data_IF_007501876183
#
_entry.id   IF_007501876183
#
_cell.length_a   1.000
_cell.length_b   1.000
_cell.length_c   1.000
_cell.angle_alpha   90.00
_cell.angle_beta   90.00
_cell.angle_gamma   90.00
#
_symmetry.space_group_name_H-M   'P 1'
#
loop_
_entity.id
_entity.type
_entity.pdbx_description
1 polymer ?
#
# COMPACT_ATOMS: atom_id res chain seq x y z
N UNK A 1 -32.52 -76.24 -14.65
CA UNK A 1 -33.25 -75.61 -13.74
C UNK A 1 -32.98 -75.60 -12.53
N UNK A 2 -33.34 -74.51 -12.05
CA UNK A 2 -33.24 -74.17 -10.59
C UNK A 2 -33.08 -74.64 -9.36
N UNK A 3 -32.66 -74.61 -8.48
CA UNK A 3 -32.91 -73.76 -7.09
C UNK A 3 -32.23 -73.12 -6.39
N UNK A 4 -31.45 -72.35 -5.62
CA UNK A 4 -32.99 -71.02 -5.03
C UNK A 4 -32.16 -70.72 -3.85
N UNK A 5 -32.07 -69.19 -3.53
CA UNK A 5 -30.90 -69.25 -2.43
C UNK A 5 -32.25 -67.91 -1.48
N UNK A 6 -32.66 -67.98 -0.55
CA UNK A 6 -33.46 -67.49 0.23
C UNK A 6 -33.14 -65.86 0.50
N UNK A 7 -33.18 -64.71 0.52
CA UNK A 7 -33.03 -63.43 0.55
C UNK A 7 -34.13 -62.71 1.29
N UNK A 8 -33.82 -62.58 2.97
CA UNK A 8 -34.88 -61.90 3.81
C UNK A 8 -34.82 -60.15 3.61
N UNK A 9 -35.52 -60.16 3.11
CA UNK A 9 -35.78 -58.04 2.75
C UNK A 9 -35.86 -57.35 4.34
N UNK A 10 -35.12 -56.24 5.04
CA UNK A 10 -35.72 -55.91 5.55
C UNK A 10 -35.31 -54.25 5.21
N UNK A 11 -36.66 -53.49 4.77
CA UNK A 11 -36.81 -52.37 4.62
C UNK A 11 -36.88 -51.35 5.56
N UNK A 12 -36.26 -50.13 5.72
CA UNK A 12 -36.00 -49.31 6.49
C UNK A 12 -36.41 -48.04 6.31
N UNK A 13 -37.78 -47.71 7.10
CA UNK A 13 -38.40 -46.43 6.77
C UNK A 13 -37.87 -45.12 6.50
N UNK A 14 -37.05 -44.61 5.98
CA UNK A 14 -36.21 -43.38 5.65
C UNK A 14 -37.32 -42.15 6.22
N UNK A 15 -37.06 -41.73 7.56
CA UNK A 15 -38.19 -40.21 8.22
C UNK A 15 -37.15 -39.50 7.50
N UNK A 16 -37.65 -37.92 7.06
CA UNK A 16 -37.47 -36.78 6.66
C UNK A 16 -35.55 -36.27 6.97
N UNK A 17 -34.85 -36.40 6.12
CA UNK A 17 -33.61 -35.97 6.31
C UNK A 17 -33.31 -34.81 7.11
N UNK A 18 -32.89 -34.95 8.21
CA UNK A 18 -32.65 -33.76 9.09
C UNK A 18 -31.30 -33.22 8.91
N UNK A 19 -31.14 -31.84 7.97
CA UNK A 19 -30.74 -31.07 7.43
C UNK A 19 -28.82 -30.85 8.73
N UNK A 20 -27.92 -31.68 7.85
CA UNK A 20 -26.88 -31.13 8.98
C UNK A 20 -26.76 -29.93 8.59
N UNK A 21 -27.17 -28.93 9.43
CA UNK A 21 -26.86 -27.84 9.99
C UNK A 21 -25.06 -27.63 10.38
N UNK A 22 -24.53 -27.05 9.50
CA UNK A 22 -23.10 -27.38 9.62
C UNK A 22 -22.87 -26.73 11.01
N UNK A 23 -21.63 -26.79 12.53
CA UNK A 23 -21.38 -26.38 12.85
C UNK A 23 -20.69 -24.85 12.66
N UNK A 24 -21.01 -24.11 12.71
CA UNK A 24 -20.32 -23.12 12.10
C UNK A 24 -19.12 -22.52 13.53
N UNK A 25 -17.76 -22.78 12.78
CA UNK A 25 -16.46 -22.96 13.80
C UNK A 25 -16.73 -21.62 14.42
N UNK A 26 -16.29 -21.52 15.93
CA UNK A 26 -16.75 -20.34 16.49
C UNK A 26 -15.54 -19.92 16.50
N UNK A 27 -14.41 -20.77 16.61
CA UNK A 27 -13.09 -19.81 16.46
C UNK A 27 -12.39 -20.19 14.88
N UNK A 28 -11.67 -19.30 14.66
CA UNK A 28 -10.46 -19.32 13.30
C UNK A 28 -8.95 -19.10 13.57
N UNK A 29 -8.32 -19.40 12.43
CA UNK A 29 -6.43 -19.15 12.72
C UNK A 29 -6.61 -17.95 12.05
N UNK A 30 -5.37 -17.26 13.08
CA UNK A 30 -4.59 -15.84 12.33
C UNK A 30 -3.18 -16.13 12.88
N UNK A 31 -2.40 -15.18 12.18
CA UNK A 31 -1.22 -15.43 11.82
C UNK A 31 -0.88 -13.69 13.39
N UNK A 32 0.04 -13.59 13.95
CA UNK A 32 0.07 -12.81 15.37
C UNK A 32 1.67 -12.52 15.00
N UNK A 33 2.58 -11.80 15.20
CA UNK A 33 3.68 -11.08 15.71
C UNK A 33 3.71 -11.30 17.33
N UNK A 34 4.89 -12.33 17.25
CA UNK A 34 5.32 -12.54 18.70
C UNK A 34 7.36 -12.68 18.59
N UNK A 35 7.32 -11.38 19.34
CA UNK A 35 8.82 -11.13 19.59
C UNK A 35 9.61 -12.42 19.99
N UNK A 36 9.26 -12.88 20.53
CA UNK A 36 9.60 -14.80 21.42
C UNK A 36 9.79 -15.62 20.27
N UNK A 37 8.61 -15.78 19.51
CA UNK A 37 8.60 -16.71 18.56
C UNK A 37 9.94 -16.66 17.31
N UNK A 38 10.96 -17.90 17.19
CA UNK A 38 11.81 -17.90 16.17
C UNK A 38 11.98 -17.11 14.94
N UNK A 39 10.81 -17.44 14.42
CA UNK A 39 10.18 -16.58 13.24
C UNK A 39 9.61 -15.49 13.44
N UNK A 40 9.93 -14.90 14.68
CA UNK A 40 8.89 -13.57 15.11
C UNK A 40 7.33 -13.40 14.87
N UNK A 41 6.67 -14.90 14.28
CA UNK A 41 5.34 -14.59 14.13
C UNK A 41 4.47 -15.83 14.97
N UNK A 42 3.67 -16.24 15.43
CA UNK A 42 2.75 -17.15 15.42
C UNK A 42 1.54 -17.73 14.92
N UNK A 43 0.78 -18.94 14.88
CA UNK A 43 -0.86 -18.92 14.42
C UNK A 43 -1.36 -19.05 15.79
N UNK A 44 -2.50 -18.06 15.91
CA UNK A 44 -3.55 -18.39 17.15
C UNK A 44 -4.42 -18.29 16.73
N UNK A 45 -5.61 -19.22 17.79
CA UNK A 45 -7.29 -19.02 17.86
C UNK A 45 -7.84 -17.97 18.09
N UNK A 46 -8.54 -17.32 17.28
CA UNK A 46 -9.30 -16.15 17.57
C UNK A 46 -10.97 -16.66 16.94
N UNK A 47 -11.69 -15.97 18.62
CA UNK A 47 -13.15 -15.89 18.28
C UNK A 47 -13.39 -15.26 16.65
N UNK A 48 -14.71 -16.07 16.19
CA UNK A 48 -15.54 -15.12 14.55
C UNK A 48 -16.36 -14.26 15.91
N UNK A 49 -16.04 -13.32 14.87
CA UNK A 49 -17.25 -11.90 15.60
C UNK A 49 -18.43 -11.86 16.07
N UNK A 50 -19.14 -12.12 17.03
CA UNK A 50 -20.73 -12.14 16.87
C UNK A 50 -21.02 -11.03 16.01
N UNK A 51 -20.72 -10.03 15.87
CA UNK A 51 -21.47 -9.46 14.68
C UNK A 51 -20.06 -8.26 14.03
N UNK A 52 -20.21 -7.91 12.73
CA UNK A 52 -19.80 -7.07 12.11
C UNK A 52 -19.84 -5.78 11.66
N UNK A 53 -18.74 -4.60 11.88
CA UNK A 53 -18.78 -3.41 12.49
C UNK A 53 -19.53 -2.48 11.06
N UNK A 54 -20.23 -1.55 10.90
CA UNK A 54 -20.69 -0.94 10.47
C UNK A 54 -19.34 -0.21 9.52
N UNK A 55 -19.55 -0.50 8.35
CA UNK A 55 -18.70 0.07 6.73
C UNK A 55 -17.71 -0.66 6.83
N UNK A 56 -17.85 -1.71 7.54
CA UNK A 56 -17.01 -2.90 7.34
C UNK A 56 -17.89 -4.49 7.01
N UNK A 57 -17.23 -5.22 6.34
CA UNK A 57 -17.68 -6.64 5.92
C UNK A 57 -16.63 -8.14 6.39
N UNK A 58 -16.78 -9.32 6.88
CA UNK A 58 -16.59 -10.08 7.32
C UNK A 58 -16.08 -11.16 5.92
N UNK A 59 -14.74 -11.13 5.46
CA UNK A 59 -14.17 -11.29 4.42
C UNK A 59 -13.56 -13.18 4.96
N UNK A 60 -14.01 -14.36 4.43
CA UNK A 60 -13.34 -15.45 4.06
C UNK A 60 -12.19 -15.42 3.65
N UNK A 61 -11.21 -15.18 4.02
CA UNK A 61 -10.17 -15.42 3.15
C UNK A 61 -9.46 -16.80 2.37
N UNK A 62 -9.09 -16.73 1.25
CA UNK A 62 -8.89 -17.51 -0.09
C UNK A 62 -7.73 -17.25 0.01
N UNK A 63 -6.88 -16.34 -0.08
CA UNK A 63 -5.68 -16.12 -0.72
C UNK A 63 -5.05 -15.09 0.36
N UNK A 64 -3.76 -14.47 0.24
CA UNK A 64 -3.02 -13.64 0.79
C UNK A 64 -1.69 -12.98 -0.04
N UNK A 65 -1.62 -11.76 -0.30
CA UNK A 65 -0.28 -11.03 -0.79
C UNK A 65 0.28 -11.29 0.29
N UNK A 66 1.93 -11.37 -0.27
CA UNK A 66 3.22 -11.26 0.96
C UNK A 66 3.84 -10.47 0.48
N UNK A 67 4.00 -8.93 1.49
CA UNK A 67 4.82 -8.05 1.23
C UNK A 67 6.42 -7.69 2.04
N UNK A 68 7.12 -7.21 1.06
CA UNK A 68 8.28 -6.71 2.28
C UNK A 68 8.06 -6.07 3.77
N UNK A 69 6.61 -5.11 3.95
CA UNK A 69 6.18 -4.42 4.60
C UNK A 69 5.45 -5.26 6.03
N UNK A 70 5.39 -6.57 5.54
CA UNK A 70 5.15 -7.29 6.43
C UNK A 70 5.43 -7.70 7.65
N UNK A 71 6.78 -8.21 6.97
CA UNK A 71 8.27 -7.93 8.05
C UNK A 71 8.46 -7.02 8.61
N UNK A 72 8.72 -6.00 8.19
CA UNK A 72 8.96 -4.60 8.64
C UNK A 72 7.92 -3.91 10.11
N UNK A 73 6.83 -4.48 9.69
CA UNK A 73 5.47 -4.07 10.92
C UNK A 73 5.88 -5.10 12.24
N UNK A 74 6.68 -6.15 11.74
CA UNK A 74 6.93 -7.70 12.45
C UNK A 74 7.82 -6.64 13.36
N UNK A 75 8.82 -6.05 13.31
CA UNK A 75 10.49 -5.00 13.62
C UNK A 75 9.99 -3.90 13.89
N UNK A 76 8.73 -3.15 14.63
CA UNK A 76 8.73 -1.83 14.21
C UNK A 76 9.09 -0.85 13.43
N UNK A 77 9.55 -1.81 12.06
CA UNK A 77 10.45 -0.68 11.20
C UNK A 77 9.56 0.14 10.78
N UNK A 78 8.53 0.56 10.89
CA UNK A 78 7.45 1.95 10.77
C UNK A 78 6.95 2.58 11.66
N UNK A 79 7.81 2.59 13.09
CA UNK A 79 7.97 3.47 14.29
C UNK A 79 9.54 4.17 14.32
N UNK A 80 9.43 5.75 15.03
CA UNK A 80 10.06 6.26 14.67
C UNK A 80 11.48 5.96 15.12
N UNK A 81 12.69 5.92 14.32
CA UNK A 81 14.13 5.53 14.94
C UNK A 81 14.27 5.60 16.13
N UNK A 82 13.96 7.21 16.49
CA UNK A 82 14.36 7.47 17.87
C UNK A 82 13.83 6.89 19.02
N UNK A 83 12.85 6.45 18.67
CA UNK A 83 12.13 4.85 19.73
C UNK A 83 13.21 3.90 20.00
N UNK A 84 13.66 3.58 21.52
CA UNK A 84 14.48 2.58 21.49
C UNK A 84 13.31 1.14 20.94
N UNK A 85 14.57 0.09 19.96
CA UNK A 85 14.33 -0.68 19.41
C UNK A 85 13.00 -1.97 20.41
N UNK A 86 13.87 -1.99 21.39
CA UNK A 86 12.68 -2.81 22.48
C UNK A 86 11.01 -2.27 22.64
N UNK A 87 11.57 -0.96 22.68
CA UNK A 87 9.73 -0.47 22.74
C UNK A 87 9.07 -0.16 21.41
N UNK A 88 9.83 0.10 20.37
CA UNK A 88 9.19 -0.28 18.87
C UNK A 88 8.75 -1.85 18.80
N UNK A 89 9.53 -2.90 19.25
CA UNK A 89 8.88 -4.57 19.06
C UNK A 89 8.08 -4.58 20.12
N UNK A 90 7.90 -3.51 20.88
CA UNK A 90 6.74 -3.86 22.05
C UNK A 90 5.68 -3.77 21.26
N UNK A 91 5.72 -2.27 21.25
CA UNK A 91 3.66 -2.01 20.69
C UNK A 91 3.10 -2.50 20.00
N UNK A 92 4.66 -3.41 18.87
CA UNK A 92 3.45 -4.20 17.90
C UNK A 92 3.46 -5.72 18.40
N UNK A 93 3.35 -6.39 19.73
CA UNK A 93 3.50 -7.37 20.28
C UNK A 93 2.29 -7.75 19.85
N UNK A 94 1.69 -9.20 19.31
CA UNK A 94 0.11 -9.52 19.28
C UNK A 94 -0.60 -8.47 18.17
N UNK A 95 0.43 -7.71 17.25
CA UNK A 95 -0.35 -7.18 16.15
C UNK A 95 -0.83 -8.38 14.73
N UNK A 96 -1.65 -8.29 14.22
CA UNK A 96 -1.78 -8.91 13.24
C UNK A 96 -1.19 -8.62 12.11
N UNK A 97 -0.86 -9.75 10.86
CA UNK A 97 0.42 -9.88 9.90
C UNK A 97 -0.58 -9.81 8.95
N UNK A 98 -0.29 -9.33 7.53
CA UNK A 98 -0.29 -9.29 6.11
C UNK A 98 -1.27 -7.93 6.21
N UNK A 99 -0.95 -7.45 4.99
CA UNK A 99 -2.06 -6.27 3.78
C UNK A 99 -2.91 -6.92 3.34
N UNK A 100 -2.39 -7.57 2.19
CA UNK A 100 -3.27 -7.85 1.01
C UNK A 100 -4.05 -9.34 1.33
N UNK A 101 -5.65 -9.65 0.95
CA UNK A 101 -6.55 -10.62 0.95
C UNK A 101 -6.69 -10.64 -0.15
N UNK A 102 -7.30 -12.03 -0.51
CA UNK A 102 -8.47 -11.97 -1.52
C UNK A 102 -9.43 -13.24 -1.28
N UNK A 103 -11.08 -12.98 -1.40
CA UNK A 103 -11.47 -14.10 -0.28
C UNK A 103 -13.56 -13.67 -1.07
N UNK A 104 -14.13 -14.22 0.13
CA UNK A 104 -15.42 -14.25 -0.28
C UNK A 104 -16.09 -13.46 1.01
N UNK A 105 -17.00 -12.63 0.87
CA UNK A 105 -17.48 -12.13 1.70
C UNK A 105 -18.82 -12.95 2.52
N UNK A 106 -18.66 -13.40 3.82
CA UNK A 106 -19.04 -14.30 4.71
C UNK A 106 -20.15 -13.49 5.65
N UNK A 107 -19.88 -12.07 5.75
CA UNK A 107 -21.03 -11.94 6.94
C UNK A 107 -21.18 -9.94 6.51
N UNK A 108 -22.32 -9.28 5.91
CA UNK A 108 -22.01 -7.92 6.59
C UNK A 108 -22.70 -7.69 8.18
N UNK A 109 -22.38 -6.14 8.51
CA UNK A 109 -23.23 -5.71 9.33
C UNK A 109 -24.68 -5.97 9.47
N UNK A 110 -25.03 -6.77 10.90
CA UNK A 110 -26.46 -6.66 11.32
C UNK A 110 -27.42 -5.21 10.61
N UNK A 111 -27.22 -4.18 10.87
CA UNK A 111 -28.00 -3.23 10.12
C UNK A 111 -27.89 -2.74 8.61
N UNK A 112 -27.16 -3.72 8.00
CA UNK A 112 -26.74 -3.28 6.34
C UNK A 112 -27.97 -3.81 5.58
N UNK A 113 -29.02 -4.94 6.23
CA UNK A 113 -29.82 -5.54 5.39
C UNK A 113 -29.17 -6.83 4.47
N UNK A 114 -29.37 -6.44 3.09
CA UNK A 114 -29.00 -7.26 1.97
C UNK A 114 -27.34 -6.93 1.35
N UNK A 115 -27.00 -5.63 1.56
CA UNK A 115 -26.07 -4.85 1.21
C UNK A 115 -25.58 -4.23 2.10
N UNK A 116 -23.96 -4.03 2.07
CA UNK A 116 -23.00 -2.82 2.91
C UNK A 116 -22.42 -2.25 1.77
N UNK A 117 -22.43 -0.97 1.38
CA UNK A 117 -21.51 -0.46 0.61
C UNK A 117 -21.57 -0.98 -1.05
N UNK A 118 -22.73 -1.81 -1.07
CA UNK A 118 -22.23 -1.76 -2.57
C UNK A 118 -21.93 -3.37 -2.67
N UNK A 119 -21.46 -4.11 -1.03
CA UNK A 119 -21.12 -5.63 -0.86
C UNK A 119 -22.20 -6.39 -0.49
N UNK A 120 -22.57 -7.76 -1.07
CA UNK A 120 -23.26 -8.61 -0.67
C UNK A 120 -22.26 -10.52 -0.22
N UNK A 121 -23.36 -10.94 0.50
CA UNK A 121 -22.66 -12.70 1.24
C UNK A 121 -22.57 -13.16 -0.14
N UNK A 122 -21.47 -13.48 0.05
CA UNK A 122 -21.25 -14.56 -1.50
C UNK A 122 -20.25 -13.67 -3.12
N UNK A 123 -19.98 -12.90 -2.50
CA UNK A 123 -19.22 -11.46 -3.61
C UNK A 123 -17.73 -11.96 -3.38
N UNK A 124 -16.96 -11.96 -4.41
CA UNK A 124 -15.68 -12.16 -4.70
C UNK A 124 -14.81 -10.81 -4.31
N UNK A 125 -14.02 -10.79 -3.53
CA UNK A 125 -13.44 -9.09 -3.52
C UNK A 125 -11.72 -9.76 -3.35
N UNK A 126 -11.41 -8.70 -3.43
CA UNK A 126 -9.97 -8.54 -3.01
C UNK A 126 -9.62 -6.90 -2.67
N UNK A 127 -8.42 -7.01 -1.81
CA UNK A 127 -8.22 -5.24 -1.14
C UNK A 127 -7.30 -5.69 -0.16
N UNK A 128 -6.58 -4.09 0.90
CA UNK A 128 -5.99 -4.61 1.50
C UNK A 128 -6.58 -3.81 3.16
N UNK A 129 -5.82 -4.35 3.82
CA UNK A 129 -5.76 -4.17 5.83
C UNK A 129 -5.16 -3.42 5.78
N UNK A 130 -5.68 -2.58 7.02
CA UNK A 130 -5.04 -1.46 7.83
C UNK A 130 -4.06 -1.75 8.63
N UNK A 131 -3.06 -1.20 8.86
CA UNK A 131 -2.10 -1.85 9.82
C UNK A 131 -2.23 -2.45 10.67
N UNK A 132 -1.81 -3.41 11.50
CA UNK A 132 -1.59 -4.35 12.83
C UNK A 132 -3.02 -5.28 12.60
N UNK A 133 -3.71 -5.27 11.63
CA UNK A 133 -4.93 -6.35 11.33
C UNK A 133 -4.37 -7.25 10.88
N UNK A 134 -4.84 -8.37 10.67
CA UNK A 134 -4.53 -9.82 9.80
C UNK A 134 -4.90 -9.95 8.98
N UNK A 135 -4.39 -9.49 7.86
CA UNK A 135 -4.90 -10.26 6.88
C UNK A 135 -4.39 -12.04 6.58
N UNK A 136 -3.51 -12.10 6.76
CA UNK A 136 -2.70 -13.72 7.44
C UNK A 136 -3.74 -14.88 8.50
N UNK A 137 -4.71 -14.63 8.18
CA UNK A 137 -5.69 -15.39 8.84
C UNK A 137 -7.06 -15.89 7.77
N UNK A 138 -8.20 -16.45 8.56
CA UNK A 138 -8.91 -17.67 7.21
C UNK A 138 -10.21 -16.43 7.55
N UNK A 139 -10.55 -15.37 8.56
CA UNK A 139 -11.24 -14.67 8.87
C UNK A 139 -10.72 -13.27 8.78
N UNK A 140 -11.27 -12.15 8.13
CA UNK A 140 -10.57 -10.57 8.16
C UNK A 140 -11.93 -10.24 7.97
N UNK A 141 -12.13 -8.89 9.20
CA UNK A 141 -13.47 -7.85 8.85
C UNK A 141 -12.05 -6.47 8.52
N UNK A 142 -12.66 -5.83 7.10
CA UNK A 142 -12.29 -5.18 6.43
C UNK A 142 -13.60 -4.29 6.33
N UNK A 143 -12.52 -2.69 6.43
CA UNK A 143 -13.51 -1.35 5.56
C UNK A 143 -13.93 -2.23 4.23
N UNK A 144 -15.16 -1.89 4.06
CA UNK A 144 -15.36 -1.78 2.49
C UNK A 144 -14.71 -0.66 2.16
N UNK A 145 -14.71 0.61 2.32
CA UNK A 145 -13.54 1.32 1.14
C UNK A 145 -11.96 0.99 0.66
N UNK A 146 -11.82 -0.58 1.69
CA UNK A 146 -10.42 -0.69 1.27
C UNK A 146 -10.32 -2.13 0.35
N UNK A 147 -11.74 -2.37 0.05
CA UNK A 147 -12.06 -3.73 -0.92
C UNK A 147 -12.31 -3.52 -2.46
N UNK A 148 -12.25 -3.64 -3.37
CA UNK A 148 -12.85 -3.69 -4.57
C UNK A 148 -13.60 -4.83 -4.79
N UNK A 149 -14.48 -5.37 -5.81
CA UNK A 149 -15.12 -6.68 -6.83
C UNK A 149 -13.54 -7.58 -7.29
N UNK A 150 -13.48 -8.29 -7.29
CA UNK A 150 -12.36 -9.24 -7.42
C UNK A 150 -12.73 -9.45 -9.09
N UNK A 151 -11.76 -8.68 -10.11
CA UNK A 151 -11.97 -8.83 -11.76
C UNK A 151 -12.18 -10.31 -11.99
N UNK A 152 -13.30 -10.59 -12.59
CA UNK A 152 -13.37 -11.77 -13.56
C UNK A 152 -12.66 -12.32 -14.32
N UNK A 153 -12.24 -13.77 -13.65
CA UNK A 153 -11.39 -14.32 -14.84
C UNK A 153 -9.75 -14.32 -13.72
N UNK A 154 -9.62 -13.82 -12.71
CA UNK A 154 -8.79 -13.60 -11.82
C UNK A 154 -8.50 -14.81 -10.62
N UNK A 155 -7.90 -16.04 -10.41
CA UNK A 155 -7.78 -16.71 -9.23
C UNK A 155 -7.87 -15.67 -7.67
N UNK A 156 -8.05 -16.20 -6.68
CA UNK A 156 -7.86 -15.47 -5.46
C UNK A 156 -6.04 -15.05 -4.92
N UNK A 157 -5.67 -16.06 -5.24
CA UNK A 157 -4.27 -15.79 -5.12
C UNK A 157 -3.78 -14.82 -5.89
N UNK A 158 -4.17 -14.95 -7.52
CA UNK A 158 -3.77 -13.61 -8.53
C UNK A 158 -4.34 -12.35 -7.99
N UNK A 159 -5.53 -12.38 -7.32
CA UNK A 159 -5.77 -11.45 -7.15
C UNK A 159 -5.55 -10.57 -5.52
N UNK A 160 -4.89 -12.00 -4.62
CA UNK A 160 -4.39 -11.20 -3.44
C UNK A 160 -3.19 -10.38 -3.58
N UNK A 161 -2.20 -11.38 -4.98
CA UNK A 161 -0.82 -10.43 -4.97
C UNK A 161 -1.09 -9.15 -5.53
N UNK A 162 -2.29 -8.77 -5.84
CA UNK A 162 -2.31 -6.89 -6.16
C UNK A 162 -2.76 -5.70 -5.73
N UNK A 163 -3.38 -5.41 -4.46
CA UNK A 163 -3.88 -4.84 -3.46
C UNK A 163 -2.70 -3.52 -3.09
N UNK A 164 -1.75 -3.73 -2.58
CA UNK A 164 -0.65 -3.40 -2.11
C UNK A 164 0.21 -2.61 -3.32
N UNK A 165 0.68 -3.75 -4.08
CA UNK A 165 1.59 -3.23 -5.29
C UNK A 165 1.07 -1.97 -6.15
N UNK A 166 -0.79 -2.46 -6.80
CA UNK A 166 -1.03 -1.97 -7.35
C UNK A 166 -1.32 -0.83 -6.93
N UNK A 167 -2.33 -0.69 -6.01
CA UNK A 167 -2.32 0.89 -4.86
C UNK A 167 -1.47 1.69 -5.57
N UNK A 168 0.05 1.40 -5.01
CA UNK A 168 1.38 1.98 -4.92
C UNK A 168 1.88 2.90 -6.19
N UNK A 169 1.61 1.58 -7.40
CA UNK A 169 1.84 2.00 -8.78
C UNK A 169 0.86 3.49 -8.89
N UNK A 170 -0.39 2.72 -9.00
CA UNK A 170 -1.30 3.83 -9.58
C UNK A 170 -0.96 5.21 -8.54
N UNK A 171 -0.90 5.26 -7.28
CA UNK A 171 -0.65 6.62 -6.66
C UNK A 171 0.78 7.04 -7.06
N UNK A 172 1.48 6.69 -7.31
CA UNK A 172 2.80 7.04 -7.55
C UNK A 172 2.90 7.65 -9.09
N UNK A 173 2.41 6.72 -9.93
CA UNK A 173 2.35 6.92 -11.78
C UNK A 173 0.94 8.24 -11.73
N UNK A 174 0.00 7.75 -11.44
CA UNK A 174 -1.24 8.56 -11.56
C UNK A 174 -1.61 9.76 -10.77
N UNK A 175 -1.85 9.47 -9.60
CA UNK A 175 -2.28 10.45 -8.94
C UNK A 175 -1.26 11.57 -8.14
N UNK A 176 -0.15 11.03 -8.11
CA UNK A 176 1.02 12.04 -7.39
C UNK A 176 1.39 12.96 -8.26
N UNK A 177 2.21 12.13 -9.49
CA UNK A 177 3.05 12.72 -10.71
C UNK A 177 2.24 13.12 -12.03
N UNK A 178 0.79 12.20 -11.88
CA UNK A 178 0.11 12.54 -13.46
C UNK A 178 0.74 12.08 -14.14
N UNK A 179 1.30 11.02 -14.59
CA UNK A 179 1.65 10.13 -15.98
C UNK A 179 0.69 9.87 -16.72
N UNK A 180 0.72 10.47 -17.99
CA UNK A 180 -0.17 10.84 -18.83
C UNK A 180 0.47 10.75 -20.57
N UNK A 181 -0.61 10.21 -21.35
CA UNK A 181 -0.15 9.78 -22.52
C UNK A 181 0.92 10.45 -23.66
N UNK A 182 1.78 9.87 -23.94
CA UNK A 182 2.99 10.53 -24.66
C UNK A 182 4.14 10.93 -23.86
N UNK A 183 4.34 10.37 -22.52
CA UNK A 183 5.54 10.85 -21.80
C UNK A 183 6.33 9.35 -21.66
N UNK A 184 7.50 9.68 -20.92
CA UNK A 184 8.75 8.81 -20.70
C UNK A 184 8.70 8.73 -19.75
N UNK A 185 8.85 7.56 -19.06
CA UNK A 185 8.79 6.64 -18.02
C UNK A 185 10.24 5.62 -17.60
N UNK A 186 11.00 6.03 -17.14
CA UNK A 186 11.83 5.06 -16.09
C UNK A 186 11.51 4.47 -15.00
N UNK A 187 10.94 3.00 -15.02
CA UNK A 187 10.83 2.56 -14.02
C UNK A 187 12.15 1.22 -13.37
N UNK A 188 12.71 1.62 -12.01
CA UNK A 188 13.95 1.12 -11.70
C UNK A 188 13.33 0.12 -10.61
N UNK A 189 13.77 -1.31 -10.46
CA UNK A 189 13.43 -2.23 -10.05
C UNK A 189 12.26 -2.84 -10.62
N UNK A 190 12.36 -2.62 -12.15
CA UNK A 190 10.72 -3.05 -12.65
C UNK A 190 10.82 -4.38 -12.84
N UNK A 191 11.44 -5.65 -12.33
CA UNK A 191 11.44 -7.01 -12.29
C UNK A 191 10.64 -7.04 -10.77
N UNK A 192 10.51 -6.37 -9.98
CA UNK A 192 10.06 -6.45 -8.39
C UNK A 192 8.38 -6.56 -8.07
N UNK A 193 8.18 -6.72 -6.82
CA UNK A 193 6.42 -6.31 -6.65
C UNK A 193 5.98 -5.60 -7.27
N UNK A 194 6.34 -4.30 -6.85
CA UNK A 194 5.84 -2.97 -7.07
C UNK A 194 5.87 -2.57 -8.58
N UNK A 195 7.14 -3.13 -9.28
CA UNK A 195 7.94 -2.38 -10.03
C UNK A 195 7.35 -3.14 -11.69
N UNK A 196 6.54 -4.59 -11.46
CA UNK A 196 6.45 -5.06 -12.36
C UNK A 196 5.07 -4.65 -12.42
N UNK A 197 3.85 -4.43 -11.85
CA UNK A 197 2.25 -3.95 -12.16
C UNK A 197 3.08 -2.43 -12.76
N UNK A 198 4.01 -1.55 -11.58
CA UNK A 198 3.85 -0.51 -12.00
C UNK A 198 4.39 0.01 -14.01
N UNK A 199 5.27 -1.33 -14.32
CA UNK A 199 5.39 -0.92 -15.96
C UNK A 199 4.38 -1.56 -17.15
N UNK A 200 3.14 -2.30 -16.44
CA UNK A 200 1.82 -2.46 -16.95
C UNK A 200 1.25 -1.12 -17.12
N UNK A 201 0.79 -0.42 -15.81
CA UNK A 201 0.14 1.02 -15.25
C UNK A 201 0.91 2.11 -16.41
N UNK A 202 2.20 2.11 -16.25
CA UNK A 202 2.77 2.96 -16.76
C UNK A 202 2.56 3.01 -18.34
N UNK A 203 2.76 1.83 -18.85
CA UNK A 203 2.09 1.85 -20.47
C UNK A 203 0.85 1.81 -20.78
N UNK A 204 0.25 1.61 -19.93
CA UNK A 204 -1.01 2.15 -19.84
C UNK A 204 -1.67 3.62 -20.42
N UNK A 205 -0.95 3.99 -19.19
CA UNK A 205 -0.90 5.56 -18.86
C UNK A 205 -0.14 6.32 -20.25
N UNK A 206 0.67 6.00 -20.54
CA UNK A 206 1.43 6.64 -21.29
C UNK A 206 1.26 6.58 -22.82
N UNK A 207 0.24 5.26 -23.17
CA UNK A 207 0.20 4.52 -24.57
C UNK A 207 1.08 4.71 -25.86
N UNK A 208 0.56 4.48 -27.03
CA UNK A 208 1.41 4.08 -28.25
C UNK A 208 2.56 5.12 -28.38
N UNK A 209 1.88 6.35 -27.90
CA UNK A 209 2.68 7.40 -28.31
C UNK A 209 4.13 7.58 -26.85
N UNK A 210 3.98 6.60 -25.86
CA UNK A 210 4.58 6.84 -24.75
C UNK A 210 6.08 6.02 -24.82
N UNK A 211 6.44 5.78 -23.87
CA UNK A 211 8.01 5.08 -23.72
C UNK A 211 8.00 4.64 -21.90
N UNK A 212 8.14 3.27 -22.15
CA UNK A 212 8.97 2.99 -20.68
C UNK A 212 9.92 2.42 -20.85
N UNK A 213 10.80 2.66 -19.73
CA UNK A 213 11.91 1.74 -19.69
C UNK A 213 12.15 1.70 -18.23
N UNK A 214 12.52 0.33 -18.15
CA UNK A 214 12.99 -0.14 -17.14
C UNK A 214 13.98 -0.94 -16.80
N UNK A 215 14.75 -0.83 -15.04
CA UNK A 215 15.61 -1.10 -14.90
C UNK A 215 15.48 -2.68 -14.14
N UNK A 216 16.50 -3.31 -14.41
CA UNK A 216 16.24 -5.08 -13.97
C UNK A 216 17.45 -5.73 -14.53
N UNK A 217 17.32 -6.88 -13.66
CA UNK A 217 18.47 -7.93 -13.95
C UNK A 217 18.46 -8.05 -15.14
N UNK A 218 19.51 -8.69 -16.51
CA UNK A 218 19.20 -8.97 -18.02
C UNK A 218 18.43 -10.32 -17.68
N UNK A 219 18.17 -11.28 -16.70
CA UNK A 219 17.47 -12.22 -17.16
C UNK A 219 16.26 -11.85 -16.92
N UNK A 220 15.46 -10.83 -16.53
CA UNK A 220 14.45 -10.65 -16.65
C UNK A 220 13.96 -9.52 -17.56
N UNK A 221 14.67 -9.10 -18.71
CA UNK A 221 14.53 -8.05 -19.55
C UNK A 221 13.49 -8.72 -20.49
N UNK A 222 13.33 -10.03 -20.51
CA UNK A 222 12.26 -10.43 -21.87
C UNK A 222 10.72 -10.95 -21.17
N UNK A 223 10.71 -10.78 -19.73
CA UNK A 223 9.62 -10.80 -18.49
C UNK A 223 9.38 -9.18 -18.63
N UNK A 224 10.03 -7.98 -18.18
CA UNK A 224 9.64 -7.17 -18.31
C UNK A 224 8.76 -5.79 -19.38
N UNK A 225 9.88 -6.67 -20.74
CA UNK A 225 9.10 -6.85 -22.28
C UNK A 225 7.92 -7.27 -22.34
N UNK A 226 7.27 -8.37 -21.86
CA UNK A 226 6.50 -9.06 -22.36
C UNK A 226 5.75 -8.08 -21.36
N UNK A 227 5.58 -7.25 -20.32
CA UNK A 227 4.83 -6.72 -19.00
C UNK A 227 4.71 -5.33 -19.96
N UNK A 228 5.07 -4.74 -20.72
CA UNK A 228 4.66 -3.49 -21.63
C UNK A 228 6.30 -2.34 -21.56
N UNK A 229 7.42 -2.81 -21.11
CA UNK A 229 8.55 -1.86 -21.18
C UNK A 229 9.07 -2.05 -22.51
N UNK A 230 9.05 -0.82 -22.99
CA UNK A 230 9.93 -0.33 -24.59
C UNK A 230 11.39 -0.69 -24.48
N UNK A 231 12.32 -0.79 -23.53
CA UNK A 231 13.30 -0.63 -23.24
C UNK A 231 13.46 -1.22 -21.96
N UNK A 232 14.69 -2.54 -21.56
CA UNK A 232 15.59 -2.79 -20.31
C UNK A 232 16.66 -3.07 -20.43
N UNK A 233 16.90 -1.88 -19.11
CA UNK A 233 18.25 -1.76 -19.14
C UNK A 233 19.17 -2.65 -17.51
N UNK A 234 20.27 -3.06 -17.53
CA UNK A 234 21.14 -4.59 -16.65
C UNK A 234 21.41 -3.21 -15.78
N UNK A 235 21.43 -3.44 -14.45
CA UNK A 235 22.21 -3.07 -13.26
C UNK A 235 23.35 -3.79 -13.19
N UNK A 236 23.15 -4.91 -13.16
CA UNK A 236 24.75 -6.20 -12.88
C UNK A 236 25.58 -6.10 -13.15
N UNK A 237 25.89 -4.74 -14.27
CA UNK A 237 26.97 -4.53 -14.75
C UNK A 237 27.68 -3.36 -14.23
N UNK A 238 27.37 -2.97 -13.64
CA UNK A 238 27.92 -1.89 -12.53
C UNK A 238 26.71 -0.12 -12.66
N UNK A 239 26.63 0.41 -11.82
CA UNK A 239 25.56 1.44 -11.73
C UNK A 239 26.25 2.76 -12.46
N UNK A 240 27.64 2.64 -12.70
CA UNK A 240 28.25 4.10 -12.96
C UNK A 240 27.86 3.74 -14.97
N UNK A 241 27.98 2.54 -15.44
CA UNK A 241 27.74 2.35 -16.67
C UNK A 241 26.21 1.86 -17.21
N UNK A 242 25.32 1.74 -16.25
CA UNK A 242 23.86 2.12 -16.17
C UNK A 242 23.44 3.03 -16.08
N UNK A 243 24.00 4.47 -15.98
CA UNK A 243 23.64 5.76 -16.09
C UNK A 243 24.30 6.18 -16.78
N UNK A 244 25.62 5.65 -17.54
CA UNK A 244 26.15 6.59 -18.95
C UNK A 244 25.22 5.68 -19.97
N UNK A 245 24.86 5.08 -20.34
CA UNK A 245 24.07 4.36 -21.21
C UNK A 245 22.45 5.01 -20.92
N UNK A 246 22.02 5.34 -19.78
CA UNK A 246 20.58 6.43 -19.56
C UNK A 246 21.26 6.83 -20.32
N UNK A 247 21.81 8.17 -19.44
CA UNK A 247 22.82 9.47 -20.00
C UNK A 247 22.67 9.69 -21.35
N UNK A 248 23.41 8.75 -22.10
CA UNK A 248 23.40 8.77 -24.01
C UNK A 248 21.77 8.34 -24.25
N UNK A 249 21.41 7.32 -23.90
CA UNK A 249 19.81 7.25 -24.33
C UNK A 249 19.07 8.45 -24.37
N UNK A 250 18.85 8.87 -22.95
CA UNK A 250 17.95 9.84 -22.90
C UNK A 250 18.56 11.74 -23.14
N UNK A 251 19.52 12.02 -23.85
CA UNK A 251 19.95 12.58 -23.76
C UNK A 251 19.07 13.77 -24.95
N UNK A 252 18.62 12.88 -25.62
CA UNK A 252 18.18 14.10 -26.78
C UNK A 252 16.26 13.86 -26.47
N UNK A 253 16.03 12.46 -25.86
CA UNK A 253 14.55 12.50 -25.61
C UNK A 253 14.75 12.25 -23.94
N UNK A 254 14.55 13.28 -23.28
CA UNK A 254 14.77 12.95 -21.73
C UNK A 254 13.43 12.44 -21.65
N UNK A 255 12.93 11.80 -19.86
CA UNK A 255 12.33 11.28 -19.80
C UNK A 255 11.36 12.71 -18.60
N UNK A 256 9.71 12.24 -18.51
CA UNK A 256 9.08 12.73 -17.61
C UNK A 256 9.16 12.35 -16.48
N UNK A 257 8.97 11.24 -15.88
CA UNK A 257 9.03 10.82 -15.00
C UNK A 257 9.84 9.49 -14.32
N UNK A 258 10.94 9.39 -12.98
CA UNK A 258 11.63 8.08 -12.96
C UNK A 258 10.77 7.73 -11.63
N UNK A 259 10.36 6.29 -11.49
CA UNK A 259 9.72 5.70 -10.61
C UNK A 259 10.97 4.31 -10.09
N UNK A 260 11.70 5.12 -8.86
CA UNK A 260 12.45 4.50 -7.85
C UNK A 260 11.78 2.87 -6.66
N UNK A 261 11.90 1.91 -7.61
CA UNK A 261 11.33 0.85 -6.45
C UNK A 261 12.12 0.14 -5.43
N UNK A 262 13.68 0.85 -5.41
CA UNK A 262 14.85 0.25 -5.02
C UNK A 262 15.42 1.26 -3.95
N UNK A 263 15.77 2.35 -4.24
CA UNK A 263 16.26 3.00 -3.31
C UNK A 263 15.55 3.13 -1.94
N UNK A 264 16.24 3.32 -0.73
CA UNK A 264 15.41 3.73 0.30
C UNK A 264 16.28 4.38 1.14
N UNK A 265 15.87 5.35 2.49
CA UNK A 265 16.48 6.64 3.11
C UNK A 265 17.24 5.65 4.07
N UNK A 266 17.29 4.32 4.34
CA UNK A 266 18.04 3.72 5.11
C UNK A 266 19.68 3.66 5.02
N UNK A 267 20.45 3.86 5.67
CA UNK A 267 22.04 4.21 5.35
C UNK A 267 22.54 2.79 4.90
N UNK A 268 22.25 1.76 4.51
CA UNK A 268 22.34 0.93 4.26
C UNK A 268 22.37 0.66 2.82
N UNK A 269 21.24 1.75 1.97
CA UNK A 269 20.59 1.05 1.06
C UNK A 269 20.88 2.63 0.43
N UNK A 270 21.85 3.62 0.46
CA UNK A 270 22.77 4.92 -0.13
C UNK A 270 23.59 4.47 -1.03
N UNK A 271 24.30 3.60 -0.88
CA UNK A 271 25.25 2.60 -1.96
C UNK A 271 24.08 2.67 -3.19
N UNK A 272 22.96 2.80 -3.35
CA UNK A 272 21.99 3.27 -4.77
C UNK A 272 21.91 4.39 -5.48
N UNK A 273 21.95 4.95 -4.45
CA UNK A 273 21.54 6.03 -4.75
C UNK A 273 20.57 7.09 -5.71
N UNK A 274 19.61 6.11 -6.53
CA UNK A 274 19.13 6.35 -7.96
C UNK A 274 19.04 8.02 -8.05
N UNK A 275 18.54 8.38 -6.96
CA UNK A 275 17.77 9.91 -6.87
C UNK A 275 19.60 10.86 -7.19
N UNK A 276 20.43 10.63 -6.22
CA UNK A 276 21.33 11.64 -7.25
C UNK A 276 21.96 10.86 -8.12
N UNK A 277 22.14 9.88 -8.80
CA UNK A 277 22.55 9.46 -9.76
C UNK A 277 21.47 9.59 -11.04
N UNK A 278 20.59 9.85 -10.80
CA UNK A 278 19.61 10.02 -12.28
C UNK A 278 19.46 11.44 -12.45
N UNK A 279 19.59 12.44 -11.36
CA UNK A 279 20.08 13.83 -11.49
C UNK A 279 21.44 14.15 -11.66
N UNK A 280 22.22 13.67 -11.38
CA UNK A 280 23.49 13.84 -12.40
C UNK A 280 23.64 13.91 -13.54
N UNK A 281 22.86 12.49 -14.33
CA UNK A 281 22.92 12.04 -15.30
C UNK A 281 21.90 13.08 -16.28
N UNK A 282 21.44 13.99 -16.01
CA UNK A 282 20.95 14.72 -16.65
C UNK A 282 19.32 14.48 -17.30
N UNK A 283 18.39 13.24 -16.81
CA UNK A 283 17.99 12.60 -18.28
C UNK A 283 16.77 13.21 -17.68
N UNK A 284 16.26 13.64 -16.86
CA UNK A 284 14.68 14.06 -16.66
C UNK A 284 14.55 15.75 -17.11
N UNK A 285 13.56 15.95 -17.95
CA UNK A 285 12.81 16.87 -18.29
C UNK A 285 12.59 18.26 -17.48
N UNK A 286 12.36 17.66 -16.42
CA UNK A 286 12.26 18.73 -15.32
C UNK A 286 12.88 18.44 -14.16
N UNK A 287 13.92 18.97 -13.22
CA UNK A 287 14.12 18.89 -12.10
C UNK A 287 13.67 19.74 -11.50
N UNK A 288 12.16 19.26 -10.66
CA UNK A 288 11.02 20.10 -9.99
C UNK A 288 12.66 20.53 -8.71
N UNK A 289 12.61 21.34 -8.21
CA UNK A 289 13.33 21.92 -7.46
C UNK A 289 12.77 21.45 -6.17
N UNK A 290 13.67 20.54 -4.87
CA UNK A 290 12.63 20.18 -3.92
C UNK A 290 12.26 21.54 -3.47
N UNK A 291 11.37 21.33 -3.03
CA UNK A 291 10.31 22.93 -2.38
C UNK A 291 11.01 22.49 -1.58
N UNK A 292 11.78 23.37 -0.40
CA UNK A 292 11.97 23.40 1.05
C UNK A 292 10.96 22.88 1.55
N UNK A 293 10.87 21.88 2.73
CA UNK A 293 9.83 21.65 3.33
C UNK A 293 9.35 22.91 4.46
N UNK A 294 8.50 23.28 4.12
CA UNK A 294 7.71 24.25 4.88
C UNK A 294 8.68 24.49 5.85
N UNK A 295 9.31 25.36 6.55
CA UNK A 295 9.72 25.32 8.19
C UNK A 295 9.24 26.40 8.62
N UNK A 296 7.94 26.08 9.62
CA UNK A 296 7.24 26.78 10.66
C UNK A 296 8.48 27.35 11.19
N UNK A 297 9.19 28.41 11.29
CA UNK A 297 9.76 28.95 12.87
C UNK A 297 8.83 29.70 13.25
N UNK A 298 8.64 28.87 14.52
CA UNK A 298 8.24 29.87 15.66
C UNK A 298 8.65 30.64 16.57
N UNK A 299 8.73 31.94 16.52
CA UNK A 299 9.95 32.67 16.95
C UNK A 299 8.60 33.14 18.33
N UNK A 300 8.95 32.88 19.44
CA UNK A 300 8.49 33.38 20.76
C UNK A 300 9.26 34.65 20.92
N UNK A 301 8.27 35.84 20.81
CA UNK A 301 8.90 37.16 21.45
C UNK A 301 9.58 36.75 22.98
N UNK A 302 10.72 37.06 23.89
CA UNK A 302 10.66 37.01 24.98
C UNK A 302 10.55 38.22 25.80
N UNK A 303 9.70 37.66 26.93
CA UNK A 303 9.97 38.67 28.10
C UNK A 303 10.52 37.81 28.81
N UNK A 304 11.49 38.39 28.58
CA UNK A 304 12.64 38.08 30.06
C UNK A 304 12.93 36.70 30.02
N UNK A 305 14.44 36.31 29.67
CA UNK A 305 15.69 35.19 30.40
C UNK A 305 14.81 33.51 29.93
N UNK A 306 15.18 33.35 28.92
CA UNK A 306 16.05 32.19 28.09
C UNK A 306 15.50 31.74 26.93
N UNK A 307 16.35 30.97 25.91
CA UNK A 307 16.00 30.64 24.88
C UNK A 307 15.69 29.07 24.67
N UNK A 308 14.61 28.91 24.33
CA UNK A 308 14.80 27.55 23.99
C UNK A 308 14.16 27.28 22.34
N UNK A 309 14.86 26.95 21.39
CA UNK A 309 14.65 27.07 19.95
C UNK A 309 13.87 25.80 19.69
N UNK A 310 12.34 25.30 19.34
CA UNK A 310 12.23 24.30 18.78
C UNK A 310 11.89 24.30 17.54
N UNK A 311 12.48 23.68 16.82
CA UNK A 311 12.52 23.40 15.61
C UNK A 311 11.68 22.28 15.27
N UNK A 312 10.06 22.22 14.52
CA UNK A 312 9.13 21.55 14.26
C UNK A 312 9.42 21.46 12.83
N UNK A 313 9.73 20.27 12.22
CA UNK A 313 9.48 19.82 10.94
C UNK A 313 8.40 19.50 10.71
N UNK A 314 7.00 20.18 9.89
CA UNK A 314 6.15 19.55 9.14
C UNK A 314 6.05 18.70 7.94
N UNK A 315 6.21 17.15 8.28
CA UNK A 315 6.08 16.56 7.46
C UNK A 315 4.40 16.68 6.46
N UNK A 316 4.18 16.88 5.48
CA UNK A 316 3.40 16.88 4.45
C UNK A 316 2.48 16.07 4.68
N UNK A 317 1.45 16.15 5.67
CA UNK A 317 0.31 15.00 6.25
C UNK A 317 -1.16 16.01 6.87
N UNK A 318 -1.20 17.09 6.54
CA UNK A 318 -1.79 18.22 7.14
C UNK A 318 -2.65 19.40 6.17
N UNK A 319 -2.79 19.25 5.12
CA UNK A 319 -3.62 19.49 3.91
C UNK A 319 -5.05 19.25 4.16
N UNK A 320 -5.16 17.75 4.48
CA UNK A 320 -6.96 18.06 4.22
C UNK A 320 -7.97 18.29 5.58
N UNK A 321 -7.74 18.96 6.58
CA UNK A 321 -8.57 19.12 7.65
C UNK A 321 -8.37 20.71 8.20
N UNK A 322 -8.14 21.61 7.36
CA UNK A 322 -8.60 22.92 8.16
C UNK A 322 -9.08 24.06 6.85
N UNK A 323 -11.32 23.70 7.29
CA UNK A 323 -11.75 24.30 6.80
C UNK A 323 -11.38 25.88 6.30
N UNK A 324 -11.33 26.58 5.00
CA UNK A 324 -11.26 27.79 4.73
C UNK A 324 -12.19 29.36 5.11
N UNK A 325 -11.36 29.44 6.54
CA UNK A 325 -11.96 31.16 6.81
C UNK A 325 -11.44 32.28 6.27
N UNK A 326 -12.63 33.12 5.58
CA UNK A 326 -12.28 34.06 4.84
C UNK A 326 -10.97 35.07 5.90
N UNK A 327 -9.96 35.43 5.73
CA UNK A 327 -9.50 36.36 6.31
C UNK A 327 -9.09 37.67 5.41
N UNK A 328 -10.14 38.52 6.23
CA UNK A 328 -10.37 39.99 5.64
C UNK A 328 -8.89 40.65 5.52
N UNK A 329 -8.78 41.25 4.30
CA UNK A 329 -7.45 41.91 4.49
C UNK A 329 -7.53 43.60 5.12
N UNK A 330 -7.23 43.79 6.29
CA UNK A 330 -7.19 45.07 6.72
C UNK A 330 -5.85 46.25 6.70
N UNK A 331 -5.11 47.02 5.64
CA UNK A 331 -4.22 47.57 5.40
C UNK A 331 -4.49 48.86 6.64
N UNK A 332 -3.35 49.15 7.13
CA UNK A 332 -3.26 50.37 7.96
C UNK A 332 -1.87 50.47 8.43
N UNK A 333 -1.30 51.81 7.32
CA UNK A 333 0.25 52.45 7.31
C UNK A 333 -0.22 53.19 8.50
N UNK A 334 1.08 53.32 9.35
CA UNK A 334 1.98 54.30 10.26
C UNK A 334 1.87 55.53 10.00
N UNK A 335 1.32 56.48 10.32
CA UNK A 335 1.24 58.21 10.00
C UNK A 335 1.31 58.81 11.05
N UNK A 336 2.27 59.28 11.53
CA UNK A 336 2.56 59.83 12.94
C UNK A 336 1.96 61.50 13.11
N UNK A 337 2.02 61.95 14.29
CA UNK A 337 1.95 63.39 14.98
C UNK A 337 1.21 64.46 15.05
N UNK A 338 0.51 64.71 16.63
CA UNK A 338 0.70 66.05 16.80
C UNK A 338 -0.32 66.63 16.76
N UNK A 339 -0.87 67.22 18.43
CA UNK A 339 -1.72 68.16 18.93
C UNK A 339 -2.63 68.38 19.33
N UNK A 340 -3.58 68.30 20.23
CA UNK A 340 -4.00 69.80 20.22
C UNK A 340 -5.79 69.84 20.25
N UNK A 341 -6.01 69.71 21.84
CA UNK A 341 -7.49 70.88 22.30
C UNK A 341 -8.75 70.07 22.14
N UNK A 342 -10.02 70.00 22.89
CA UNK A 342 -10.99 70.43 23.03
C UNK A 342 -11.95 71.19 22.82
N UNK A 343 -12.55 71.40 23.07
CA UNK A 343 -14.22 70.90 23.88
C UNK A 343 -14.84 69.39 24.09
#
# INVERSE_FOLDING_TARGET
MRHGLLLLSLSRSLGPARSLATATATMYHAVVYDRRAPEGVVVVEKNVPKAVRRGHVLVRVKACGVNPVDAKYCVGDKLPEALPEGFRRWTVQGGGVGFDLAGVVEALPPSAGEACDGFRVGDAVFGSMPPLKASFAELAEVPTHQLAAMPEGLSFPEAAALPLVGTTAMQALRHRHGLSEGQRVLIIGASGGVGSVAVQVAKDLVGAGGHVAAVCSARNHEMVKGLGADAAYDYTQGLDKLMEELSERYREAPLDLVLDCVSSLEAKDRVFDYNARVHAAGILKRVLPLTPTPTLTLTLIPTLTQTLTLTLTLTQTLRSRIPAAPVAITSSSAGASATGFAP
#
